data_IF_072321265794
#
_entry.id   IF_072321265794
#
_cell.length_a   1.000
_cell.length_b   1.000
_cell.length_c   1.000
_cell.angle_alpha   90.00
_cell.angle_beta   90.00
_cell.angle_gamma   90.00
#
_symmetry.space_group_name_H-M   'P 1'
#
loop_
_entity.id
_entity.type
_entity.pdbx_description
1 polymer ?
#
# COMPACT_ATOMS: atom_id res chain seq x y z
N UNK A 1 -3.97 28.51 48.70
CA UNK A 1 -2.89 27.37 48.91
C UNK A 1 -4.02 26.28 50.01
N UNK A 2 -4.17 24.98 48.83
CA UNK A 2 -4.62 23.64 49.54
C UNK A 2 -3.37 22.35 48.45
N UNK A 3 -2.87 22.33 49.82
CA UNK A 3 -1.96 21.11 48.96
C UNK A 3 -2.53 19.47 49.03
N UNK A 4 -2.56 18.68 48.46
CA UNK A 4 -3.05 17.62 48.77
C UNK A 4 -2.30 16.64 47.32
N UNK A 5 -2.01 15.31 47.00
CA UNK A 5 -1.02 14.30 48.21
C UNK A 5 -0.51 13.04 47.60
N UNK A 6 0.78 13.30 47.74
CA UNK A 6 1.26 11.92 47.40
C UNK A 6 0.96 10.61 47.30
N UNK A 7 1.07 9.70 46.39
CA UNK A 7 0.76 8.35 46.45
C UNK A 7 -0.04 7.38 45.48
N UNK A 8 0.75 6.31 44.93
CA UNK A 8 0.46 5.29 44.56
C UNK A 8 1.26 5.05 43.12
N UNK A 9 2.38 4.76 43.72
CA UNK A 9 3.48 3.41 42.79
C UNK A 9 3.11 2.33 43.04
N UNK A 10 2.33 2.25 41.53
CA UNK A 10 1.67 0.53 41.72
C UNK A 10 2.93 0.14 41.19
N UNK A 11 3.94 -1.12 41.64
CA UNK A 11 4.48 -2.34 40.90
C UNK A 11 3.30 -3.26 40.18
N UNK A 12 3.49 -2.82 38.74
CA UNK A 12 3.11 -4.21 38.39
C UNK A 12 3.67 -5.32 38.06
N UNK A 13 3.63 -6.80 37.70
CA UNK A 13 4.65 -7.60 38.21
C UNK A 13 4.81 -8.45 37.06
N UNK A 14 5.68 -9.14 36.87
CA UNK A 14 5.86 -10.25 35.80
C UNK A 14 4.43 -10.73 34.84
N UNK A 15 4.66 -10.16 33.76
CA UNK A 15 3.95 -11.08 32.53
C UNK A 15 5.10 -11.85 31.52
N UNK A 16 5.18 -13.34 31.96
CA UNK A 16 5.06 -14.35 31.34
C UNK A 16 5.76 -14.59 29.24
N UNK A 17 6.53 -15.12 29.22
CA UNK A 17 7.41 -15.15 28.38
C UNK A 17 6.87 -15.64 26.91
N UNK A 18 5.95 -15.27 26.17
CA UNK A 18 5.54 -15.53 25.34
C UNK A 18 6.16 -15.93 23.82
N UNK A 19 6.31 -16.69 22.82
CA UNK A 19 6.84 -17.00 21.73
C UNK A 19 7.10 -15.66 21.25
N UNK A 20 8.36 -14.71 21.52
CA UNK A 20 8.72 -13.70 20.35
C UNK A 20 8.23 -13.88 19.47
N UNK A 21 7.25 -12.82 18.38
CA UNK A 21 7.32 -12.85 16.59
C UNK A 21 9.02 -12.26 16.57
N UNK A 22 9.31 -12.95 15.74
CA UNK A 22 10.42 -12.84 15.02
C UNK A 22 10.46 -11.47 14.20
N UNK A 23 10.32 -10.28 14.21
CA UNK A 23 9.96 -9.05 13.91
C UNK A 23 11.70 -9.45 13.40
N UNK A 24 11.58 -9.50 11.90
CA UNK A 24 12.83 -8.71 10.58
C UNK A 24 12.23 -7.39 10.31
N UNK A 25 12.94 -7.01 11.63
CA UNK A 25 12.92 -5.50 11.34
C UNK A 25 14.41 -4.82 10.61
N UNK A 26 14.13 -4.48 9.36
CA UNK A 26 15.35 -3.43 9.05
C UNK A 26 15.78 -2.31 9.67
N UNK A 27 16.53 -2.23 10.63
CA UNK A 27 17.40 -1.82 10.87
C UNK A 27 18.13 -0.56 10.46
N UNK A 28 17.75 0.21 10.36
CA UNK A 28 18.96 1.61 9.94
C UNK A 28 19.37 1.46 11.07
N UNK A 29 20.95 1.44 11.40
CA UNK A 29 21.33 2.52 12.45
C UNK A 29 21.94 3.73 12.06
N UNK A 30 21.69 4.67 12.17
CA UNK A 30 22.07 6.00 11.53
C UNK A 30 23.56 6.05 12.02
N UNK A 31 24.07 5.61 13.20
CA UNK A 31 25.16 5.40 13.74
C UNK A 31 26.50 4.89 12.65
N UNK A 32 26.14 4.25 11.83
CA UNK A 32 27.31 3.84 10.53
C UNK A 32 26.74 4.85 9.39
N UNK A 33 26.50 5.93 9.91
CA UNK A 33 27.09 7.10 8.63
C UNK A 33 28.41 7.42 8.93
N UNK A 34 29.27 7.04 8.22
CA UNK A 34 30.70 7.37 8.14
C UNK A 34 30.63 8.98 8.92
N UNK A 35 31.35 9.30 9.51
CA UNK A 35 31.70 10.77 10.08
C UNK A 35 32.29 11.64 8.95
N UNK A 36 31.68 12.48 8.46
CA UNK A 36 32.38 13.22 7.14
C UNK A 36 32.57 14.43 8.18
N UNK A 37 33.88 14.38 9.12
CA UNK A 37 34.23 15.39 9.43
C UNK A 37 34.02 16.51 9.09
N UNK A 38 33.17 17.72 8.86
CA UNK A 38 33.57 19.11 8.83
C UNK A 38 34.43 19.87 8.94
N UNK A 39 35.45 19.83 7.99
CA UNK A 39 36.63 20.43 7.90
C UNK A 39 36.06 21.85 7.71
N UNK A 40 35.63 22.79 8.85
CA UNK A 40 35.42 24.40 8.59
C UNK A 40 36.27 24.71 8.53
N UNK A 41 36.29 25.36 6.75
CA UNK A 41 37.01 26.24 6.28
C UNK A 41 37.68 26.39 4.79
N UNK A 42 37.17 25.79 3.80
CA UNK A 42 38.03 26.31 2.92
C UNK A 42 36.83 26.17 1.20
N UNK A 43 36.48 27.64 1.08
CA UNK A 43 35.40 27.78 0.12
C UNK A 43 36.13 27.58 -1.37
N UNK A 44 35.44 26.34 -1.74
CA UNK A 44 36.27 25.75 -3.28
C UNK A 44 35.78 26.53 -4.86
N UNK A 45 35.87 27.71 -4.52
CA UNK A 45 35.53 28.92 -5.50
C UNK A 45 36.80 29.66 -5.42
N UNK A 46 38.09 29.04 -5.54
CA UNK A 46 39.75 29.33 -5.79
C UNK A 46 40.25 28.68 -7.05
N UNK A 47 39.61 29.73 -8.41
CA UNK A 47 40.15 29.82 -9.75
C UNK A 47 41.82 29.45 -9.60
N UNK A 48 42.63 28.95 -9.60
CA UNK A 48 43.34 29.10 -9.66
C UNK A 48 45.14 27.65 -9.28
N UNK A 49 44.83 27.10 -10.40
CA UNK A 49 46.41 26.23 -10.38
C UNK A 49 46.83 24.71 -9.71
N UNK A 50 45.84 23.91 -10.26
CA UNK A 50 46.43 22.37 -9.94
C UNK A 50 45.86 21.52 -10.95
N UNK A 51 46.31 20.84 -11.71
CA UNK A 51 45.78 19.91 -12.88
C UNK A 51 44.93 18.93 -11.81
N UNK A 52 44.05 18.40 -11.92
CA UNK A 52 43.21 17.59 -11.12
C UNK A 52 43.55 16.18 -11.85
N UNK A 53 43.86 15.96 -10.90
CA UNK A 53 44.46 14.23 -10.59
C UNK A 53 42.98 13.32 -10.32
N UNK A 54 43.07 11.99 -11.24
CA UNK A 54 41.10 11.79 -11.50
C UNK A 54 42.37 10.61 -10.99
N UNK A 55 41.95 10.22 -9.73
CA UNK A 55 42.53 9.23 -9.53
C UNK A 55 41.32 8.45 -8.53
N UNK A 56 39.83 8.47 -8.70
CA UNK A 56 38.82 8.36 -8.08
C UNK A 56 37.18 7.41 -8.43
N UNK A 57 38.13 7.02 -9.95
CA UNK A 57 37.19 6.63 -11.46
C UNK A 57 37.46 5.15 -11.88
N UNK A 58 38.73 4.58 -10.97
CA UNK A 58 38.86 3.03 -11.28
C UNK A 58 38.49 1.92 -10.44
N UNK A 59 37.26 2.09 -9.35
CA UNK A 59 36.80 1.22 -9.20
C UNK A 59 35.24 1.50 -9.17
N UNK A 60 34.75 1.11 -10.52
CA UNK A 60 33.25 0.77 -11.24
C UNK A 60 32.86 0.14 -9.79
N UNK A 61 31.66 0.88 -9.08
CA UNK A 61 30.62 0.18 -8.42
C UNK A 61 29.54 -0.35 -9.33
N UNK A 62 30.16 -1.33 -9.56
CA UNK A 62 29.09 -1.72 -10.22
C UNK A 62 27.62 -2.24 -9.50
N UNK A 63 26.61 -1.36 -9.02
CA UNK A 63 25.62 -2.06 -8.81
C UNK A 63 24.89 -2.82 -9.20
N UNK A 64 24.85 -3.51 -8.48
CA UNK A 64 24.17 -5.32 -8.82
C UNK A 64 23.09 -5.15 -8.35
N UNK A 65 21.53 -5.30 -8.49
CA UNK A 65 20.78 -5.19 -7.91
C UNK A 65 20.21 -6.23 -7.43
N UNK A 66 21.17 -7.50 -8.07
CA UNK A 66 20.51 -9.08 -7.59
C UNK A 66 21.70 -9.02 -6.19
N UNK A 67 23.15 -8.24 -5.90
CA UNK A 67 23.80 -8.32 -5.14
C UNK A 67 23.17 -8.22 -3.15
N UNK A 68 22.08 -8.83 -3.00
CA UNK A 68 21.38 -8.59 -1.79
C UNK A 68 20.51 -9.50 -1.88
N UNK A 69 19.76 -10.14 -3.11
CA UNK A 69 18.35 -11.07 -3.02
C UNK A 69 19.21 -12.45 -2.77
N UNK A 70 20.18 -12.39 -1.87
CA UNK A 70 20.18 -13.83 -0.99
C UNK A 70 19.03 -14.12 -0.78
N UNK A 71 18.71 -15.42 -1.75
CA UNK A 71 17.93 -16.65 -1.52
C UNK A 71 17.38 -17.19 -0.08
N UNK A 72 17.02 -16.49 0.78
CA UNK A 72 15.93 -16.87 1.97
C UNK A 72 14.99 -17.70 1.96
N UNK A 73 15.19 -18.01 0.85
CA UNK A 73 14.05 -19.70 0.60
C UNK A 73 15.14 -20.52 0.90
N UNK A 74 15.66 -21.07 2.57
CA UNK A 74 16.43 -22.02 3.32
C UNK A 74 14.54 -22.56 3.74
N UNK A 75 14.40 -23.95 3.03
CA UNK A 75 13.51 -24.95 3.85
C UNK A 75 13.57 -24.83 5.12
N UNK A 76 12.54 -23.88 5.79
CA UNK A 76 12.42 -23.98 6.94
C UNK A 76 12.23 -25.34 7.26
N UNK A 77 12.69 -26.15 8.55
CA UNK A 77 13.28 -28.08 8.17
C UNK A 77 11.39 -27.93 9.15
N UNK A 78 10.27 -27.51 9.36
CA UNK A 78 8.78 -27.71 10.00
C UNK A 78 8.24 -27.67 8.61
N UNK A 79 8.51 -27.19 7.53
CA UNK A 79 7.74 -27.96 6.18
C UNK A 79 7.89 -29.25 5.71
N UNK A 80 8.92 -29.79 6.16
CA UNK A 80 9.56 -30.83 5.61
C UNK A 80 8.36 -32.13 6.27
N UNK A 81 7.96 -31.52 7.53
CA UNK A 81 6.59 -32.57 8.17
C UNK A 81 5.33 -32.53 7.89
N UNK A 82 4.77 -31.83 6.88
CA UNK A 82 3.40 -31.71 6.62
C UNK A 82 2.84 -31.73 5.52
N UNK A 83 3.88 -32.58 4.47
CA UNK A 83 3.70 -33.19 3.11
C UNK A 83 2.78 -34.58 3.57
N UNK A 84 1.64 -34.55 2.81
CA UNK A 84 1.21 -35.85 3.04
C UNK A 84 2.36 -37.07 2.31
N UNK A 85 2.88 -38.30 2.55
CA UNK A 85 3.43 -39.02 2.14
C UNK A 85 2.75 -39.69 1.41
N UNK A 86 2.44 -39.54 -0.22
CA UNK A 86 1.80 -40.50 -1.39
C UNK A 86 3.00 -41.88 -1.24
N UNK A 87 2.73 -42.51 -1.07
CA UNK A 87 3.17 -44.43 -0.41
C UNK A 87 3.43 -44.43 -1.80
N UNK A 88 4.75 -44.36 -2.13
CA UNK A 88 4.67 -45.11 -3.91
C UNK A 88 5.63 -46.77 -2.66
N UNK A 89 4.79 -47.28 -2.91
CA UNK A 89 5.59 -48.64 -1.94
C UNK A 89 6.42 -49.45 -3.32
N UNK A 90 7.61 -49.30 -3.55
CA UNK A 90 8.17 -50.01 -4.82
C UNK A 90 9.86 -50.47 -4.15
N UNK A 91 9.74 -51.84 -3.30
CA UNK A 91 10.98 -52.42 -2.90
C UNK A 91 11.35 -53.26 -4.38
N UNK A 92 12.47 -52.29 -5.41
CA UNK A 92 12.71 -53.50 -6.42
C UNK A 92 14.15 -53.19 -7.12
N UNK A 93 15.41 -53.79 -6.43
CA UNK A 93 16.66 -52.99 -7.23
C UNK A 93 17.17 -53.62 -8.30
N UNK A 94 17.75 -52.13 -8.91
CA UNK A 94 18.71 -52.87 -10.05
C UNK A 94 17.82 -52.32 -11.87
N UNK A 95 18.88 -50.99 -12.06
CA UNK A 95 18.82 -50.81 -13.70
C UNK A 95 19.18 -49.40 -14.12
N UNK A 96 20.26 -49.20 -14.46
CA UNK A 96 20.15 -47.83 -15.36
C UNK A 96 19.55 -47.63 -16.37
N UNK A 97 18.78 -46.85 -17.03
CA UNK A 97 18.05 -46.55 -18.05
C UNK A 97 16.84 -46.99 -18.32
N UNK A 98 16.23 -46.18 -18.29
CA UNK A 98 14.51 -46.09 -18.96
C UNK A 98 14.05 -44.54 -18.70
N UNK A 99 13.94 -43.56 -19.80
CA UNK A 99 13.48 -42.88 -19.74
C UNK A 99 11.90 -43.26 -19.48
N UNK A 100 11.10 -42.76 -18.57
CA UNK A 100 9.89 -43.03 -17.93
C UNK A 100 9.08 -42.18 -19.36
N UNK A 101 9.28 -42.86 -20.19
CA UNK A 101 8.06 -42.10 -21.44
C UNK A 101 6.62 -42.33 -21.10
N UNK A 102 6.11 -41.64 -19.72
CA UNK A 102 4.52 -41.50 -19.23
C UNK A 102 3.33 -41.56 -20.84
N UNK A 103 3.28 -42.86 -20.86
CA UNK A 103 2.05 -42.74 -22.12
C UNK A 103 1.28 -41.57 -21.83
N UNK A 104 1.25 -40.82 -22.36
CA UNK A 104 0.70 -39.91 -23.22
C UNK A 104 -0.64 -40.84 -23.99
N UNK A 105 -1.77 -40.92 -22.92
CA UNK A 105 -3.11 -41.69 -23.41
C UNK A 105 -3.79 -40.24 -24.35
N UNK A 106 -4.00 -41.45 -25.65
CA UNK A 106 -4.54 -40.09 -26.53
C UNK A 106 -5.99 -39.70 -26.17
N UNK A 107 -6.45 -38.34 -25.63
CA UNK A 107 -7.58 -38.33 -25.18
C UNK A 107 -7.52 -37.50 -23.61
N UNK A 108 -6.69 -37.26 -22.66
CA UNK A 108 -5.92 -37.39 -21.44
C UNK A 108 -5.79 -35.87 -21.39
N UNK A 109 -5.33 -35.40 -22.75
CA UNK A 109 -5.31 -33.73 -22.59
C UNK A 109 -6.74 -32.99 -22.88
N UNK A 110 -7.21 -33.34 -23.76
CA UNK A 110 -8.86 -32.90 -24.38
C UNK A 110 -9.59 -33.20 -22.90
N UNK A 111 -9.50 -33.97 -22.23
CA UNK A 111 -10.62 -34.23 -21.01
C UNK A 111 -9.69 -33.23 -19.80
N UNK A 112 -8.12 -33.21 -19.80
CA UNK A 112 -8.00 -32.19 -18.70
C UNK A 112 -8.12 -30.92 -19.66
N UNK A 113 -8.16 -30.14 -20.82
CA UNK A 113 -8.37 -28.98 -20.99
C UNK A 113 -10.05 -28.38 -20.78
N UNK A 114 -10.84 -29.77 -21.22
CA UNK A 114 -12.34 -29.47 -20.99
C UNK A 114 -12.33 -29.58 -18.93
N UNK A 115 -11.80 -30.31 -18.23
CA UNK A 115 -11.63 -29.83 -16.86
C UNK A 115 -10.59 -28.51 -16.28
N UNK A 116 -9.91 -28.28 -16.99
CA UNK A 116 -9.79 -27.02 -16.57
C UNK A 116 -10.51 -25.56 -16.83
N UNK A 117 -10.90 -25.70 -18.33
CA UNK A 117 -12.00 -24.81 -18.87
C UNK A 117 -13.33 -24.47 -17.68
N UNK A 118 -13.75 -25.99 -16.94
CA UNK A 118 -15.12 -25.92 -16.09
C UNK A 118 -14.49 -24.61 -15.12
N UNK A 119 -13.26 -25.14 -14.31
CA UNK A 119 -12.73 -24.35 -13.04
C UNK A 119 -12.64 -23.19 -13.53
N UNK A 120 -12.01 -22.96 -14.63
CA UNK A 120 -12.29 -21.35 -14.96
C UNK A 120 -13.28 -20.57 -15.30
N UNK A 121 -14.37 -21.05 -15.34
CA UNK A 121 -15.67 -20.85 -15.45
C UNK A 121 -16.18 -20.84 -14.74
N UNK A 122 -16.01 -21.47 -13.20
CA UNK A 122 -16.17 -21.69 -11.94
C UNK A 122 -15.65 -20.73 -10.96
N UNK A 123 -14.45 -20.04 -11.14
CA UNK A 123 -14.01 -19.13 -10.90
C UNK A 123 -14.78 -17.49 -11.36
N UNK A 124 -14.64 -17.99 -12.62
CA UNK A 124 -14.95 -16.43 -12.89
C UNK A 124 -16.78 -15.95 -12.67
N UNK A 125 -17.28 -17.15 -12.64
CA UNK A 125 -18.87 -16.86 -11.86
C UNK A 125 -18.23 -16.28 -10.55
N UNK A 126 -17.71 -16.76 -9.72
CA UNK A 126 -17.76 -16.81 -8.40
C UNK A 126 -17.07 -15.35 -8.22
N UNK A 127 -16.16 -15.04 -8.99
CA UNK A 127 -15.11 -13.73 -8.91
C UNK A 127 -16.70 -12.75 -9.13
N UNK A 128 -17.51 -13.06 -10.39
CA UNK A 128 -18.94 -11.86 -10.33
C UNK A 128 -19.75 -12.19 -9.35
N UNK A 129 -20.07 -13.41 -8.38
CA UNK A 129 -21.02 -13.21 -7.90
C UNK A 129 -20.08 -12.33 -6.11
N UNK A 130 -18.99 -12.62 -6.33
CA UNK A 130 -18.67 -11.66 -5.20
C UNK A 130 -18.27 -10.65 -5.52
N UNK A 131 -17.91 -9.64 -6.68
CA UNK A 131 -18.22 -8.52 -7.50
C UNK A 131 -19.67 -7.96 -7.40
N UNK A 132 -20.54 -8.53 -7.61
CA UNK A 132 -22.03 -8.31 -7.31
C UNK A 132 -22.78 -7.98 -6.17
N UNK A 133 -22.28 -9.36 -4.99
CA UNK A 133 -22.37 -9.22 -3.80
C UNK A 133 -21.96 -8.50 -2.52
N UNK A 134 -20.50 -8.45 -2.80
CA UNK A 134 -19.55 -6.95 -2.17
C UNK A 134 -20.90 -5.88 -2.35
N UNK A 135 -20.78 -5.48 -1.06
CA UNK A 135 -21.09 -4.36 -1.14
C UNK A 135 -20.30 -2.84 -1.50
N UNK A 136 -20.82 -2.96 -2.89
CA UNK A 136 -19.92 -1.64 -3.88
C UNK A 136 -18.39 -1.72 -3.05
N UNK A 137 -18.03 -2.31 -2.61
CA UNK A 137 -16.35 -2.43 -2.33
C UNK A 137 -15.64 -1.27 -1.61
N UNK A 138 -16.59 -0.16 -0.75
CA UNK A 138 -15.52 0.04 0.12
C UNK A 138 -15.09 -0.07 1.19
N UNK A 139 -13.79 -0.89 0.83
CA UNK A 139 -12.60 -1.20 1.74
C UNK A 139 -12.97 -0.21 3.01
N UNK A 140 -13.14 -0.64 4.46
CA UNK A 140 -13.18 0.40 5.63
C UNK A 140 -12.22 1.15 5.55
N UNK A 141 -12.72 2.30 5.46
CA UNK A 141 -12.09 3.70 4.82
C UNK A 141 -10.77 3.41 5.61
N UNK A 142 -9.43 3.49 5.33
CA UNK A 142 -8.59 3.48 6.23
C UNK A 142 -8.68 4.87 7.10
N UNK A 143 -8.98 4.18 8.70
CA UNK A 143 -8.91 5.68 8.88
C UNK A 143 -7.14 6.11 9.57
N UNK A 144 -7.20 7.11 9.61
CA UNK A 144 -5.96 8.09 9.46
C UNK A 144 -5.23 8.92 8.35
N UNK A 145 -3.93 9.00 8.55
CA UNK A 145 -2.95 9.15 7.20
C UNK A 145 -3.11 8.24 6.25
N UNK A 146 -3.41 9.39 5.23
CA UNK A 146 -3.25 8.58 3.76
C UNK A 146 -2.59 9.66 2.98
N UNK A 147 -1.77 9.38 1.97
CA UNK A 147 -1.24 10.06 0.68
C UNK A 147 -1.70 9.86 -0.43
N UNK A 148 -2.57 11.38 -0.79
CA UNK A 148 -3.13 11.22 -2.55
C UNK A 148 -1.96 11.85 -3.02
N UNK A 149 -1.74 11.00 -4.16
CA UNK A 149 -0.88 11.58 -5.30
C UNK A 149 -1.74 11.56 -6.94
N UNK A 150 -1.76 13.50 -7.42
CA UNK A 150 -2.83 13.41 -8.57
C UNK A 150 -1.76 13.88 -9.45
N UNK A 151 -1.40 12.63 -10.58
CA UNK A 151 -0.08 13.15 -11.84
C UNK A 151 -0.81 14.31 -12.18
N UNK A 152 -1.99 14.50 -12.67
CA UNK A 152 -2.58 15.57 -13.68
C UNK A 152 -3.35 16.01 -12.91
N UNK A 153 -3.34 17.42 -12.69
CA UNK A 153 -4.47 18.21 -12.16
C UNK A 153 -5.65 18.23 -13.41
N UNK A 154 -7.14 18.19 -13.13
CA UNK A 154 -8.10 18.57 -14.10
C UNK A 154 -7.61 19.70 -14.90
N UNK A 155 -9.11 19.59 -16.13
CA UNK A 155 -9.18 20.28 -17.09
C UNK A 155 -9.22 21.88 -16.32
N UNK A 156 -8.36 22.79 -16.96
CA UNK A 156 -8.33 23.95 -16.04
C UNK A 156 -7.52 24.01 -14.58
N UNK A 157 -7.39 22.94 -14.33
CA UNK A 157 -6.05 23.54 -13.35
C UNK A 157 -6.68 23.29 -11.79
N UNK A 158 -8.28 22.27 -11.99
CA UNK A 158 -9.28 22.15 -11.21
C UNK A 158 -8.48 20.43 -10.37
N UNK A 159 -9.00 20.33 -8.86
CA UNK A 159 -8.66 19.10 -8.44
C UNK A 159 -10.34 18.45 -8.49
N UNK A 160 -11.06 19.12 -8.78
CA UNK A 160 -12.46 18.23 -8.81
C UNK A 160 -13.13 18.27 -7.46
N UNK A 161 -12.84 18.45 -6.41
CA UNK A 161 -13.26 18.48 -4.84
C UNK A 161 -13.70 19.80 -4.88
N UNK A 162 -14.54 19.78 -3.53
CA UNK A 162 -14.66 21.61 -2.95
C UNK A 162 -14.58 21.30 -1.63
N UNK A 163 -13.57 21.79 -1.11
CA UNK A 163 -12.79 21.86 0.33
C UNK A 163 -13.40 23.82 1.19
N UNK A 164 -13.57 22.79 2.43
CA UNK A 164 -14.09 23.71 3.08
C UNK A 164 -13.58 23.71 4.73
N UNK A 165 -12.77 24.55 5.51
CA UNK A 165 -11.96 24.33 6.37
C UNK A 165 -10.80 23.60 6.68
N UNK A 166 -10.52 23.01 5.73
CA UNK A 166 -9.79 22.27 4.86
C UNK A 166 -9.93 20.89 4.98
N UNK A 167 -11.29 20.41 5.04
CA UNK A 167 -11.92 19.39 5.13
C UNK A 167 -12.66 19.15 3.30
N UNK A 168 -12.67 18.30 2.84
CA UNK A 168 -13.18 18.08 1.80
C UNK A 168 -15.09 17.70 1.83
N UNK A 169 -15.63 18.72 1.28
CA UNK A 169 -17.26 18.90 1.56
C UNK A 169 -17.84 18.26 0.87
N UNK A 170 -17.56 17.85 -0.56
CA UNK A 170 -18.35 17.58 -1.98
C UNK A 170 -16.88 17.28 -2.98
N UNK A 171 -17.41 16.34 -3.71
CA UNK A 171 -16.24 15.93 -5.00
C UNK A 171 -17.70 16.39 -6.17
N UNK A 172 -16.50 17.29 -6.86
CA UNK A 172 -17.75 17.83 -7.78
C UNK A 172 -17.41 17.44 -9.24
N UNK A 173 -15.90 17.00 -9.87
CA UNK A 173 -15.81 15.65 -10.63
C UNK A 173 -15.58 14.29 -10.17
N UNK A 174 -16.31 13.24 -10.52
CA UNK A 174 -16.15 12.28 -10.12
C UNK A 174 -14.56 11.50 -10.61
N UNK A 175 -13.90 12.38 -11.31
CA UNK A 175 -12.06 11.76 -11.42
C UNK A 175 -11.42 11.39 -10.44
N UNK A 176 -11.98 12.61 -9.50
CA UNK A 176 -11.05 12.84 -7.82
C UNK A 176 -11.13 11.58 -7.17
N UNK A 177 -12.72 10.65 -7.64
CA UNK A 177 -12.70 9.44 -6.31
C UNK A 177 -11.58 8.66 -6.69
N UNK A 178 -10.98 8.67 -8.09
CA UNK A 178 -9.81 7.81 -8.98
C UNK A 178 -8.71 7.89 -8.17
N UNK A 179 -8.36 9.25 -7.78
CA UNK A 179 -7.82 9.33 -6.76
C UNK A 179 -7.35 9.27 -5.58
N UNK A 180 -8.39 8.24 -4.94
CA UNK A 180 -8.95 7.86 -3.79
C UNK A 180 -9.47 9.17 -2.59
N UNK A 181 -9.57 10.49 -3.37
CA UNK A 181 -10.68 11.13 -2.28
C UNK A 181 -11.56 10.42 -2.16
N UNK A 182 -12.21 11.14 -0.65
CA UNK A 182 -13.29 10.91 -0.43
C UNK A 182 -13.78 12.53 0.60
N UNK A 183 -14.80 12.27 0.94
CA UNK A 183 -15.77 13.58 1.52
C UNK A 183 -15.31 13.45 3.15
N UNK A 184 -15.22 14.16 3.67
CA UNK A 184 -14.43 14.49 5.22
C UNK A 184 -13.22 14.33 5.02
N UNK A 185 -11.98 13.85 4.30
CA UNK A 185 -10.72 14.15 4.14
C UNK A 185 -10.44 15.60 4.42
N UNK A 186 -9.77 15.38 5.50
CA UNK A 186 -8.65 16.71 6.18
C UNK A 186 -7.27 16.79 5.77
N UNK A 187 -7.29 17.95 4.86
CA UNK A 187 -5.83 18.24 4.16
C UNK A 187 -5.07 18.69 5.35
N UNK A 188 -3.92 18.08 5.47
CA UNK A 188 -2.76 18.37 6.07
C UNK A 188 -1.75 19.00 5.48
N UNK A 189 -1.10 18.52 4.25
CA UNK A 189 0.33 19.25 3.35
C UNK A 189 -0.51 19.17 2.29
N UNK A 190 0.23 20.02 1.27
CA UNK A 190 0.05 20.08 0.01
C UNK A 190 2.23 20.03 -0.25
N UNK A 191 2.50 18.90 -1.50
CA UNK A 191 3.53 18.99 -1.59
C UNK A 191 4.92 18.95 -0.70
N UNK A 192 4.27 18.42 0.34
CA UNK A 192 5.37 18.60 1.74
C UNK A 192 5.12 20.22 2.44
N UNK A 193 4.42 20.60 2.31
CA UNK A 193 4.14 22.06 2.43
C UNK A 193 3.11 21.30 3.88
N UNK A 194 2.76 21.74 4.98
CA UNK A 194 1.91 21.94 5.89
C UNK A 194 1.08 23.19 5.90
N UNK A 195 -0.50 23.09 5.96
CA UNK A 195 -1.06 23.97 5.89
C UNK A 195 -2.38 24.02 6.71
N UNK A 196 -2.38 24.82 7.37
CA UNK A 196 -3.23 25.21 8.66
C UNK A 196 -4.62 25.92 8.59
N UNK A 197 -4.85 26.75 7.48
CA UNK A 197 -5.78 27.32 6.86
C UNK A 197 -6.14 27.48 5.93
N UNK A 198 -7.40 28.09 5.13
CA UNK A 198 -7.38 27.90 4.19
C UNK A 198 -6.55 28.71 2.93
N UNK A 199 -6.23 29.77 3.14
CA UNK A 199 -5.36 31.08 2.82
C UNK A 199 -4.19 30.47 2.50
N UNK A 200 -3.07 29.71 3.17
CA UNK A 200 -2.35 29.00 3.05
C UNK A 200 -2.54 27.95 2.04
N UNK A 201 -3.23 27.29 2.54
CA UNK A 201 -3.92 26.02 1.27
C UNK A 201 -3.83 26.34 0.16
N UNK A 202 -4.76 27.97 -0.15
CA UNK A 202 -4.74 28.27 -2.15
C UNK A 202 -3.18 28.97 -2.23
N UNK A 203 -2.11 29.61 -1.46
CA UNK A 203 -1.19 29.79 -1.89
C UNK A 203 -0.13 28.72 -2.27
N UNK A 204 0.22 27.19 -1.40
CA UNK A 204 0.81 26.35 -1.53
C UNK A 204 -0.21 25.33 -2.40
N UNK A 205 -1.07 25.61 -3.05
CA UNK A 205 -2.16 24.95 -4.32
C UNK A 205 -1.83 25.35 -5.21
N UNK A 206 -2.06 26.68 -5.66
CA UNK A 206 -1.21 27.93 -6.49
C UNK A 206 0.28 27.23 -6.76
N UNK A 207 0.66 27.24 -5.79
CA UNK A 207 2.48 26.90 -6.41
C UNK A 207 2.70 25.65 -6.68
N UNK A 208 2.10 24.61 -6.52
CA UNK A 208 1.90 23.46 -6.33
C UNK A 208 1.42 22.55 -8.13
N UNK A 209 0.29 23.88 -8.63
CA UNK A 209 -0.47 23.84 -9.86
C UNK A 209 1.07 24.36 -10.69
N UNK A 210 1.22 25.33 -10.15
CA UNK A 210 2.44 25.85 -11.38
C UNK A 210 3.69 25.20 -11.46
N UNK A 211 3.96 24.77 -10.49
CA UNK A 211 5.56 23.74 -10.61
C UNK A 211 5.04 22.61 -11.36
N UNK A 212 3.75 21.63 -11.41
CA UNK A 212 3.25 20.78 -12.24
C UNK A 212 3.24 21.09 -13.23
N UNK A 213 2.70 22.21 -13.82
CA UNK A 213 2.39 23.34 -15.57
C UNK A 213 4.35 23.23 -15.38
N UNK A 214 5.00 23.56 -14.82
CA UNK A 214 6.39 23.76 -15.32
C UNK A 214 7.17 22.40 -15.73
N UNK A 215 6.97 21.32 -14.61
CA UNK A 215 8.04 20.47 -14.43
C UNK A 215 7.06 18.84 -14.53
N UNK A 216 5.87 19.16 -14.83
CA UNK A 216 5.27 17.63 -14.63
C UNK A 216 5.53 17.09 -13.70
N UNK A 217 5.46 17.52 -12.32
CA UNK A 217 6.00 17.27 -11.13
C UNK A 217 4.04 16.40 -10.59
N UNK A 218 3.85 15.54 -9.99
CA UNK A 218 2.66 14.96 -9.60
C UNK A 218 1.98 15.72 -8.32
N UNK A 219 0.93 16.87 -8.40
CA UNK A 219 0.65 17.11 -6.84
C UNK A 219 0.25 15.74 -5.87
N UNK A 220 0.43 16.36 -4.82
CA UNK A 220 1.02 14.95 -3.53
C UNK A 220 0.40 15.59 -1.91
N UNK A 221 -1.26 15.31 -1.79
CA UNK A 221 -1.08 15.64 -0.69
C UNK A 221 -1.23 14.59 0.52
N UNK A 222 -1.25 15.25 1.86
CA UNK A 222 -1.27 14.31 2.96
C UNK A 222 -2.36 14.77 3.57
N UNK A 223 -3.35 13.61 3.78
CA UNK A 223 -4.43 13.63 4.31
C UNK A 223 -4.69 12.96 5.63
N UNK A 224 -5.70 13.41 6.54
CA UNK A 224 -6.48 12.95 7.17
C UNK A 224 -7.79 12.41 7.17
N UNK A 225 -8.20 11.25 6.80
CA UNK A 225 -9.59 10.59 7.18
C UNK A 225 -9.86 9.82 8.05
N UNK A 226 -10.54 10.58 8.77
CA UNK A 226 -12.29 10.46 10.02
C UNK A 226 -12.63 9.21 9.54
N UNK A 227 -12.57 8.24 10.81
CA UNK A 227 -13.62 7.42 10.81
C UNK A 227 -14.98 7.58 10.24
N UNK A 228 -14.94 7.07 8.97
CA UNK A 228 -16.58 7.14 8.58
C UNK A 228 -17.40 7.52 9.70
N UNK A 229 -18.20 7.81 10.57
CA UNK A 229 -18.47 7.87 11.31
C UNK A 229 -20.06 7.13 11.11
N UNK A 230 -19.87 5.58 11.77
CA UNK A 230 -20.76 4.41 11.38
C UNK A 230 -22.17 4.98 11.23
N UNK A 231 -22.48 5.79 9.82
CA UNK A 231 -23.80 6.14 9.86
C UNK A 231 -24.91 5.68 10.85
N UNK A 232 -25.91 6.71 11.60
CA UNK A 232 -26.90 5.68 12.32
C UNK A 232 -27.08 4.54 11.07
N UNK A 233 -27.50 3.65 11.50
CA UNK A 233 -27.92 2.46 10.50
C UNK A 233 -29.32 3.52 9.64
N UNK A 234 -29.40 3.86 8.60
CA UNK A 234 -29.99 4.86 8.05
C UNK A 234 -31.74 3.80 7.96
N UNK A 235 -32.35 4.19 8.90
CA UNK A 235 -33.38 2.65 9.08
C UNK A 235 -34.16 2.64 7.46
N UNK A 236 -33.68 1.42 7.33
CA UNK A 236 -33.71 0.68 6.09
C UNK A 236 -35.24 1.05 5.30
N UNK A 237 -35.89 2.12 4.06
CA UNK A 237 -36.62 2.98 3.67
C UNK A 237 -37.30 1.57 3.72
N UNK A 238 -38.39 2.17 4.90
CA UNK A 238 -39.66 1.08 4.73
C UNK A 238 -40.30 0.90 3.27
N UNK A 239 -40.50 -0.34 3.02
CA UNK A 239 -41.00 -0.70 1.57
C UNK A 239 -41.86 0.25 0.99
N UNK A 240 -41.98 0.91 -0.19
CA UNK A 240 -42.89 1.82 -0.31
C UNK A 240 -44.60 1.11 -0.48
N UNK A 241 -45.09 0.87 0.35
CA UNK A 241 -46.40 0.34 -0.02
C UNK A 241 -47.31 0.27 -0.86
N UNK A 242 -47.12 -0.92 -1.54
CA UNK A 242 -47.77 -1.04 -3.15
C UNK A 242 -48.94 -0.11 -3.24
N UNK A 243 -48.93 1.08 -4.48
CA UNK A 243 -49.93 2.00 -4.97
C UNK A 243 -51.73 0.44 -4.81
N UNK A 244 -52.68 0.75 -3.92
CA UNK A 244 -53.28 0.32 -4.04
C UNK A 244 -54.25 0.64 -5.37
N UNK A 245 -54.33 -0.85 -5.84
CA UNK A 245 -55.26 -1.03 -7.25
C UNK A 245 -56.63 -0.13 -7.10
N UNK A 246 -56.81 0.91 -8.00
CA UNK A 246 -58.27 1.29 -8.23
C UNK A 246 -59.17 0.29 -8.55
N UNK A 247 -60.22 0.19 -7.13
CA UNK A 247 -61.18 -0.35 -7.27
C UNK A 247 -62.36 0.20 -8.56
N UNK A 248 -62.59 -0.36 -9.56
CA UNK A 248 -63.34 0.32 -11.03
C UNK A 248 -64.47 -1.02 -10.76
N UNK A 249 -66.13 0.20 -10.62
CA UNK A 249 -67.10 -0.90 -10.24
C UNK A 249 -67.63 -1.50 -11.19
#
# INVERSE_FOLDING_TARGET
QASFGAGGQRHFGEDFGGPRRVQRGFSFSLNDMPDNAVIAGESPFYVGAHPPIRDHMSLAQKWNPLDGISRHWAETAREALEMPSIGVAGKGAGGPGALASSFLKPGSLEEELAAAERRVKALHSRLFELESNAPSGAAPAAQGHLKITVPRPLDHGKLGVAVKDMTVVSIVDPRAMQHSWSVGDRILQVNGAPVCFMQEFANELNKALAANQASGKPLVFDIWRHAAPAGPAQPAAAPLPAPAGDFVP
#
